data_IF_393878952355
#
_entry.id   IF_393878952355
#
_cell.length_a   1.000
_cell.length_b   1.000
_cell.length_c   1.000
_cell.angle_alpha   90.00
_cell.angle_beta   90.00
_cell.angle_gamma   90.00
#
_symmetry.space_group_name_H-M   'P 1'
#
loop_
_entity.id
_entity.type
_entity.pdbx_description
1 polymer ?
#
# COMPACT_ATOMS: atom_id res chain seq x y z
N UNK A 1 -16.08 -2.78 9.23
CA UNK A 1 -15.63 -4.00 10.38
C UNK A 1 -14.62 -4.32 9.84
N UNK A 2 -13.61 -3.66 11.34
CA UNK A 2 -11.81 -3.68 11.76
C UNK A 2 -11.69 -4.48 12.59
N UNK A 3 -10.40 -5.12 12.56
CA UNK A 3 -10.13 -5.46 13.66
C UNK A 3 -8.48 -4.86 14.08
N UNK A 4 -8.12 -4.74 15.41
CA UNK A 4 -6.45 -4.14 16.01
C UNK A 4 -5.70 -5.17 15.56
N UNK A 5 -4.62 -4.65 15.17
CA UNK A 5 -3.69 -5.83 14.54
C UNK A 5 -2.54 -5.83 15.79
N UNK A 6 -2.52 -5.25 16.75
CA UNK A 6 -2.14 -5.74 17.84
C UNK A 6 -2.51 -6.76 18.12
N UNK A 7 -3.91 -7.38 18.23
CA UNK A 7 -4.40 -9.00 18.74
C UNK A 7 -3.58 -9.70 17.79
N UNK A 8 -2.43 -10.37 18.29
CA UNK A 8 -1.90 -12.10 17.60
C UNK A 8 -2.68 -13.14 17.06
N UNK A 9 -4.47 -12.76 17.40
CA UNK A 9 -5.33 -13.59 16.73
C UNK A 9 -5.99 -12.78 15.57
N UNK A 10 -5.60 -11.55 15.37
CA UNK A 10 -6.57 -10.63 14.53
C UNK A 10 -6.67 -11.32 12.97
N UNK A 11 -5.70 -11.97 12.44
CA UNK A 11 -5.33 -12.72 10.66
C UNK A 11 -6.45 -14.19 11.15
N UNK A 12 -6.37 -14.92 12.26
CA UNK A 12 -7.28 -16.51 12.01
C UNK A 12 -8.98 -15.28 12.48
N UNK A 13 -9.00 -14.72 13.22
CA UNK A 13 -10.47 -13.91 13.65
C UNK A 13 -11.06 -13.29 12.39
N UNK A 14 -10.04 -12.99 11.39
CA UNK A 14 -10.36 -12.27 10.02
C UNK A 14 -11.14 -13.95 9.12
N UNK A 15 -10.56 -15.15 9.08
CA UNK A 15 -10.51 -16.06 8.61
C UNK A 15 -11.48 -16.81 9.13
N UNK A 16 -12.04 -16.64 9.87
CA UNK A 16 -13.14 -17.56 10.62
C UNK A 16 -14.42 -16.87 10.37
N UNK A 17 -14.52 -15.31 10.54
CA UNK A 17 -15.34 -14.14 10.40
C UNK A 17 -16.05 -14.25 8.58
N UNK A 18 -14.69 -14.63 7.64
CA UNK A 18 -15.28 -14.87 6.68
C UNK A 18 -15.74 -15.94 5.87
N UNK A 19 -15.66 -17.26 6.45
CA UNK A 19 -15.68 -18.57 6.81
C UNK A 19 -14.71 -19.61 5.87
N UNK A 20 -13.43 -18.94 6.18
CA UNK A 20 -12.42 -19.25 5.21
C UNK A 20 -12.17 -18.97 3.97
N UNK A 21 -12.50 -17.91 3.49
CA UNK A 21 -12.99 -17.31 2.16
C UNK A 21 -11.92 -16.33 1.50
N UNK A 22 -11.43 -15.79 2.43
CA UNK A 22 -10.02 -14.32 1.55
C UNK A 22 -9.33 -14.87 0.84
N UNK A 23 -9.22 -14.56 -0.64
CA UNK A 23 -8.84 -14.93 -2.02
C UNK A 23 -7.51 -13.57 -1.97
N UNK A 24 -7.53 -12.85 -1.13
CA UNK A 24 -6.57 -11.78 -1.87
C UNK A 24 -6.25 -10.69 -0.17
N UNK A 25 -5.25 -10.60 0.11
CA UNK A 25 -4.77 -9.51 1.06
C UNK A 25 -3.79 -8.48 0.42
N UNK A 26 -4.50 -7.53 0.87
CA UNK A 26 -3.82 -6.30 0.64
C UNK A 26 -2.53 -5.88 1.59
N UNK A 27 -0.87 -5.67 1.76
CA UNK A 27 -0.64 -5.32 2.76
C UNK A 27 0.38 -3.82 2.43
N UNK A 28 -0.39 -2.92 3.41
CA UNK A 28 0.30 -1.35 3.43
C UNK A 28 1.14 -1.31 4.10
N UNK A 29 1.98 -2.16 5.18
CA UNK A 29 2.81 -1.92 6.05
C UNK A 29 4.10 -2.84 5.69
N UNK A 30 4.06 -4.03 4.89
CA UNK A 30 5.03 -4.48 4.55
C UNK A 30 6.11 -4.84 5.34
N UNK A 31 5.59 -5.23 6.97
CA UNK A 31 6.82 -6.23 7.64
C UNK A 31 6.69 -7.58 8.13
N UNK A 32 7.48 -8.26 8.49
CA UNK A 32 7.07 -9.53 8.77
C UNK A 32 5.50 -10.34 9.41
N UNK A 33 5.27 -8.88 10.54
CA UNK A 33 4.54 -9.24 11.34
C UNK A 33 3.19 -8.94 10.45
N UNK A 34 2.94 -8.02 9.94
CA UNK A 34 1.65 -7.80 8.69
C UNK A 34 1.91 -8.58 7.88
N UNK A 35 2.41 -9.25 6.83
CA UNK A 35 2.71 -10.39 6.21
C UNK A 35 1.90 -11.60 6.53
N UNK A 36 2.72 -11.87 8.44
CA UNK A 36 1.62 -13.26 8.97
C UNK A 36 0.44 -13.19 8.93
N UNK A 37 0.01 -11.58 9.68
CA UNK A 37 -1.21 -11.05 9.89
C UNK A 37 -2.52 -11.80 8.52
N UNK A 38 -1.32 -11.14 7.20
CA UNK A 38 -2.24 -11.68 6.10
C UNK A 38 -1.87 -12.99 5.86
N UNK A 39 -1.02 -13.65 5.93
CA UNK A 39 -1.10 -15.11 5.53
C UNK A 39 -2.14 -15.65 6.56
N UNK A 40 -2.33 -15.39 7.96
CA UNK A 40 -3.49 -15.81 8.78
C UNK A 40 -5.02 -15.68 7.88
N UNK A 41 -4.87 -14.88 7.23
CA UNK A 41 -6.37 -14.22 6.93
C UNK A 41 -7.02 -14.75 5.98
N UNK A 42 -5.69 -15.16 4.91
CA UNK A 42 -6.12 -15.85 3.81
C UNK A 42 -6.45 -17.35 3.94
N UNK A 43 -7.80 -17.73 3.08
CA UNK A 43 -8.34 -19.07 3.21
C UNK A 43 -7.42 -19.88 3.42
N UNK A 44 -7.95 -21.08 4.12
CA UNK A 44 -7.44 -22.35 3.72
C UNK A 44 -6.62 -22.88 2.03
N UNK A 45 -7.40 -22.46 0.80
CA UNK A 45 -7.15 -22.73 -0.35
C UNK A 45 -6.09 -22.03 -1.24
N UNK A 46 -6.11 -21.22 -0.39
CA UNK A 46 -4.45 -19.94 -0.72
C UNK A 46 -5.01 -18.90 -1.15
N UNK A 47 -4.15 -18.14 -2.33
CA UNK A 47 -5.21 -16.65 -2.50
C UNK A 47 -3.92 -16.33 -3.28
N UNK A 48 -4.02 -14.69 -2.92
CA UNK A 48 -2.79 -13.31 -3.48
C UNK A 48 -2.57 -12.64 -2.34
N UNK A 49 -1.14 -12.67 -2.44
CA UNK A 49 -0.89 -11.72 -0.91
C UNK A 49 -0.23 -10.50 -2.20
N UNK A 50 -0.20 -9.39 -1.69
CA UNK A 50 0.18 -7.78 -2.27
C UNK A 50 0.73 -6.78 -1.18
N UNK A 51 1.62 -6.80 -1.25
CA UNK A 51 2.65 -5.66 -0.59
C UNK A 51 2.68 -4.86 -1.35
N UNK A 52 2.61 -3.32 -0.53
CA UNK A 52 2.96 -2.30 -1.07
C UNK A 52 4.48 -1.61 -1.18
N UNK A 53 5.21 -2.35 -0.84
CA UNK A 53 6.70 -2.69 -0.69
C UNK A 53 7.44 -3.83 -1.17
N UNK A 54 8.76 -4.27 -0.95
CA UNK A 54 9.50 -5.79 -1.04
C UNK A 54 9.06 -6.11 0.36
N UNK A 55 8.76 -7.54 0.15
CA UNK A 55 8.91 -8.65 0.87
C UNK A 55 10.19 -9.32 1.33
N UNK A 56 9.86 -9.74 2.39
CA UNK A 56 11.32 -10.84 2.87
C UNK A 56 10.24 -12.17 2.51
N UNK A 57 11.09 -13.29 1.32
CA UNK A 57 10.87 -14.43 0.99
C UNK A 57 10.59 -15.67 1.98
N UNK A 58 11.42 -15.25 2.99
CA UNK A 58 11.58 -16.01 4.82
C UNK A 58 10.13 -16.37 4.97
N UNK A 59 9.01 -14.76 4.62
CA UNK A 59 7.82 -15.15 5.30
C UNK A 59 6.89 -16.27 4.37
N UNK A 60 7.64 -16.42 3.40
CA UNK A 60 6.58 -17.42 2.70
C UNK A 60 6.32 -18.93 2.70
N UNK A 61 5.64 -19.24 3.81
CA UNK A 61 5.60 -20.29 3.96
C UNK A 61 4.54 -21.41 3.72
N UNK A 62 3.71 -20.19 3.33
CA UNK A 62 2.30 -21.06 2.04
C UNK A 62 2.66 -21.17 0.68
N UNK A 63 2.60 -22.13 -0.04
CA UNK A 63 3.00 -22.44 -1.60
C UNK A 63 1.37 -21.96 -2.17
N UNK A 64 0.49 -22.46 -1.20
CA UNK A 64 -0.98 -22.17 -1.82
C UNK A 64 -1.09 -20.31 -2.06
N UNK A 65 -0.63 -19.44 -1.62
CA UNK A 65 -0.62 -18.48 -1.53
C UNK A 65 0.52 -17.68 -2.53
N UNK A 66 0.01 -16.86 -3.17
CA UNK A 66 1.27 -16.19 -4.48
C UNK A 66 1.59 -14.99 -4.11
N UNK A 67 2.74 -14.76 -3.52
CA UNK A 67 3.26 -13.19 -2.77
C UNK A 67 3.20 -12.72 -4.11
N UNK A 68 3.18 -10.98 -4.15
CA UNK A 68 3.91 -9.92 -5.15
C UNK A 68 3.51 -8.78 -4.82
N UNK A 69 4.33 -7.40 -4.73
CA UNK A 69 4.54 -6.36 -4.30
C UNK A 69 4.19 -5.08 -5.61
N UNK A 70 3.83 -3.75 -5.53
CA UNK A 70 3.89 -2.88 -6.32
C UNK A 70 5.27 -2.34 -6.14
N UNK A 71 5.55 -1.98 -7.23
CA UNK A 71 6.92 -0.97 -8.20
C UNK A 71 6.12 0.21 -8.52
N UNK A 72 5.71 1.32 -7.66
CA UNK A 72 4.95 2.13 -8.64
C UNK A 72 5.72 3.14 -9.54
N UNK A 73 7.11 2.89 -9.37
CA UNK A 73 8.24 3.54 -10.14
C UNK A 73 8.18 2.97 -11.43
N UNK A 74 7.14 1.55 -12.06
CA UNK A 74 7.02 1.26 -13.35
C UNK A 74 6.24 1.89 -14.07
N UNK A 75 5.07 3.17 -13.33
CA UNK A 75 4.19 3.72 -14.06
C UNK A 75 4.73 4.71 -15.24
N UNK A 76 6.15 5.25 -15.09
CA UNK A 76 6.92 6.17 -15.86
C UNK A 76 7.14 5.63 -17.13
N UNK A 77 6.91 3.77 -17.28
CA UNK A 77 7.10 3.38 -18.83
C UNK A 77 8.16 3.61 -18.79
N UNK A 78 9.66 3.53 -18.48
CA UNK A 78 11.03 3.68 -18.62
C UNK A 78 11.56 2.93 -17.44
N UNK A 79 12.86 1.99 -18.09
CA UNK A 79 13.66 1.21 -16.75
C UNK A 79 13.65 1.83 -15.17
N UNK A 80 13.40 1.51 -14.33
CA UNK A 80 14.06 1.23 -12.88
C UNK A 80 15.31 1.18 -12.24
N UNK A 81 16.42 2.08 -12.32
CA UNK A 81 17.92 1.73 -12.60
C UNK A 81 18.03 1.52 -10.81
N UNK A 82 17.13 1.09 -10.23
CA UNK A 82 17.46 0.77 -8.64
C UNK A 82 18.35 -0.64 -8.26
N UNK A 83 18.41 -0.92 -7.30
CA UNK A 83 19.19 -2.23 -7.11
C UNK A 83 19.03 -3.39 -6.81
N UNK A 84 18.81 -4.53 -6.91
CA UNK A 84 18.51 -5.67 -6.11
C UNK A 84 17.15 -6.03 -6.78
N UNK A 85 16.42 -5.99 -6.11
CA UNK A 85 14.75 -6.92 -6.14
C UNK A 85 13.98 -5.69 -7.28
N UNK A 86 14.45 -4.16 -6.61
CA UNK A 86 13.69 -3.05 -7.15
C UNK A 86 14.30 -3.15 -8.96
N UNK A 87 14.93 -3.45 -9.24
CA UNK A 87 15.58 -3.36 -10.76
C UNK A 87 14.28 -3.54 -11.71
N UNK A 88 13.88 -2.72 -12.75
CA UNK A 88 13.18 -3.38 -13.56
C UNK A 88 13.35 -2.66 -15.18
N UNK A 89 13.04 -3.79 -15.84
CA UNK A 89 13.22 -2.87 -17.54
C UNK A 89 12.28 -2.09 -17.93
N UNK A 90 12.12 -1.45 -18.75
CA UNK A 90 11.08 -0.69 -19.42
C UNK A 90 9.75 -1.18 -19.42
N UNK A 91 8.47 -0.61 -19.04
CA UNK A 91 6.71 -1.32 -18.85
C UNK A 91 6.16 -0.27 -19.70
N UNK A 92 5.90 0.10 -20.68
CA UNK A 92 5.03 0.37 -21.54
C UNK A 92 3.80 0.72 -21.31
N UNK A 93 3.40 -0.68 -21.13
CA UNK A 93 1.84 -1.23 -21.18
C UNK A 93 1.92 -0.24 -18.83
N UNK A 94 2.45 -0.49 -18.30
CA UNK A 94 2.13 0.22 -17.29
C UNK A 94 1.94 1.50 -17.43
N UNK A 95 2.55 2.21 -18.10
CA UNK A 95 2.17 3.49 -18.88
C UNK A 95 0.89 4.02 -18.98
N UNK A 96 0.80 3.21 -20.22
CA UNK A 96 -0.62 3.03 -20.99
C UNK A 96 -1.70 2.97 -19.64
N UNK A 97 -1.62 2.14 -18.70
CA UNK A 97 -2.27 1.58 -17.53
C UNK A 97 -2.87 2.62 -17.01
N UNK A 98 -1.56 3.27 -16.56
CA UNK A 98 -1.69 4.43 -15.77
C UNK A 98 -2.60 5.66 -16.30
N UNK A 99 -2.03 5.88 -17.70
CA UNK A 99 -2.90 7.15 -18.01
C UNK A 99 -4.48 6.47 -18.07
N UNK A 100 -4.89 5.91 -18.51
CA UNK A 100 -6.27 5.37 -18.62
C UNK A 100 -6.77 5.53 -16.98
N UNK A 101 -6.23 5.14 -15.88
CA UNK A 101 -6.92 4.54 -15.04
C UNK A 101 -6.62 6.26 -13.98
N UNK A 102 -5.58 7.31 -14.00
CA UNK A 102 -5.59 8.59 -13.36
C UNK A 102 -7.23 9.22 -14.60
N UNK A 103 -7.60 8.61 -15.55
CA UNK A 103 -8.67 9.83 -16.19
C UNK A 103 -10.07 9.13 -15.36
N UNK A 104 -10.56 7.49 -15.15
CA UNK A 104 -10.80 7.13 -14.28
C UNK A 104 -11.17 7.80 -12.94
N UNK A 105 -9.90 7.43 -12.35
CA UNK A 105 -9.43 7.98 -10.84
C UNK A 105 -10.49 9.62 -10.42
N UNK A 106 -9.94 10.29 -11.85
CA UNK A 106 -10.25 12.08 -11.80
C UNK A 106 -11.94 11.67 -12.37
N UNK A 107 -12.64 10.85 -12.80
CA UNK A 107 -14.07 11.14 -12.67
C UNK A 107 -14.86 10.65 -11.30
N UNK A 108 -14.13 9.71 -10.77
CA UNK A 108 -14.32 9.21 -9.55
C UNK A 108 -14.29 10.22 -8.43
N UNK A 109 -13.21 11.51 -8.61
CA UNK A 109 -13.11 11.93 -7.79
C UNK A 109 -13.68 13.24 -8.17
N UNK A 110 -14.08 13.82 -9.16
CA UNK A 110 -15.18 14.72 -9.72
C UNK A 110 -16.66 14.43 -8.96
N UNK A 111 -16.94 13.34 -9.32
CA UNK A 111 -18.16 12.72 -8.40
C UNK A 111 -18.13 12.76 -7.39
N UNK A 112 -17.25 12.87 -6.57
CA UNK A 112 -17.13 12.55 -5.09
C UNK A 112 -17.36 11.05 -4.61
N UNK A 113 -17.46 10.17 -5.51
CA UNK A 113 -17.19 8.91 -4.79
C UNK A 113 -16.13 8.29 -4.41
N UNK A 114 -14.79 8.85 -4.68
CA UNK A 114 -13.47 8.74 -3.86
C UNK A 114 -13.36 10.23 -3.32
N UNK A 115 -13.11 10.38 -1.92
CA UNK A 115 -12.42 11.29 -1.15
C UNK A 115 -11.13 11.43 -1.09
N UNK A 116 -10.08 12.65 -1.01
CA UNK A 116 -9.12 12.45 0.09
C UNK A 116 -9.12 11.94 1.49
N UNK A 117 -8.19 11.41 1.40
CA UNK A 117 -7.21 11.64 2.94
C UNK A 117 -7.65 12.43 3.80
N UNK A 118 -8.08 12.55 5.12
CA UNK A 118 -7.98 13.93 6.40
C UNK A 118 -6.78 14.50 6.00
N UNK A 119 -6.80 15.55 5.89
CA UNK A 119 -5.54 16.28 5.56
C UNK A 119 -5.15 16.88 7.24
N UNK A 120 -3.83 16.72 7.10
CA UNK A 120 -2.84 17.91 8.28
C UNK A 120 -2.71 19.02 7.37
N UNK A 121 -3.27 20.47 7.01
CA UNK A 121 -1.95 21.28 6.55
C UNK A 121 -1.05 22.04 7.35
N UNK A 122 0.03 21.97 6.51
CA UNK A 122 1.02 22.74 7.29
C UNK A 122 1.29 24.37 6.40
N UNK A 123 1.25 25.49 7.15
CA UNK A 123 1.40 26.12 6.26
C UNK A 123 2.62 27.12 6.79
N UNK A 124 3.09 27.89 5.73
CA UNK A 124 4.06 28.65 5.67
C UNK A 124 5.36 28.29 4.45
N UNK A 125 4.75 27.77 3.32
CA UNK A 125 5.80 27.34 2.52
C UNK A 125 6.76 25.98 2.45
N UNK A 126 7.76 26.30 1.44
CA UNK A 126 8.76 25.39 1.49
C UNK A 126 9.31 25.01 2.56
N UNK A 127 9.62 25.58 3.61
CA UNK A 127 10.25 25.54 4.82
C UNK A 127 9.83 24.87 5.68
N UNK A 128 8.15 24.92 5.32
CA UNK A 128 7.65 23.34 6.27
C UNK A 128 7.18 21.70 5.76
N UNK A 129 8.21 21.62 4.10
CA UNK A 129 8.20 20.42 4.05
C UNK A 129 9.29 19.59 4.72
N UNK A 130 10.16 20.24 5.65
CA UNK A 130 11.43 19.55 6.15
C UNK A 130 10.64 18.62 7.54
N UNK A 131 9.90 19.87 8.10
CA UNK A 131 9.14 19.56 9.42
C UNK A 131 8.07 18.69 9.11
N UNK A 132 7.48 18.66 7.81
CA UNK A 132 6.18 17.91 7.71
C UNK A 132 7.01 16.23 7.28
N UNK A 133 7.89 16.18 6.67
CA UNK A 133 9.22 14.92 6.24
C UNK A 133 9.45 14.29 8.23
N UNK A 134 9.92 15.43 8.56
CA UNK A 134 10.43 14.64 9.95
C UNK A 134 9.26 13.91 10.97
N UNK A 135 7.91 14.94 10.58
CA UNK A 135 6.88 14.51 11.41
C UNK A 135 6.50 13.02 10.93
N UNK A 136 6.56 12.85 9.69
CA UNK A 136 6.05 11.09 9.24
C UNK A 136 7.05 10.23 9.47
N UNK A 137 8.52 10.32 9.54
CA UNK A 137 9.28 9.64 9.90
C UNK A 137 9.58 9.27 11.08
N UNK A 138 9.18 10.29 12.20
CA UNK A 138 8.88 9.98 13.65
C UNK A 138 7.77 8.98 13.85
N UNK A 139 6.82 8.95 13.20
CA UNK A 139 5.46 8.41 13.16
C UNK A 139 4.59 8.79 13.81
N UNK A 140 4.59 10.15 13.59
CA UNK A 140 3.74 11.25 14.61
C UNK A 140 2.15 11.22 13.88
N UNK A 141 1.90 10.92 12.81
CA UNK A 141 0.53 10.96 11.83
C UNK A 141 0.06 9.55 12.18
N UNK A 142 -0.84 10.02 12.10
CA UNK A 142 -1.87 8.47 11.83
C UNK A 142 -3.55 9.01 11.30
N UNK A 143 -4.10 8.44 10.97
CA UNK A 143 -5.08 8.77 9.79
C UNK A 143 -5.11 10.07 8.82
N UNK A 144 -4.12 10.03 8.96
CA UNK A 144 -3.93 11.73 8.41
C UNK A 144 -2.85 11.87 7.12
N UNK A 145 -2.84 13.21 6.00
CA UNK A 145 -2.05 13.29 5.20
C UNK A 145 -1.57 14.46 5.21
N UNK A 146 -0.37 14.98 5.72
CA UNK A 146 0.20 16.29 5.58
C UNK A 146 0.39 16.33 3.84
N UNK A 147 0.55 17.56 4.12
CA UNK A 147 -0.26 18.95 3.00
C UNK A 147 0.52 19.82 2.93
N UNK A 148 1.47 20.62 2.82
CA UNK A 148 2.19 21.31 2.91
C UNK A 148 1.38 22.67 1.44
N UNK A 149 1.08 23.67 2.39
CA UNK A 149 0.35 24.43 1.33
C UNK A 149 1.42 25.74 1.00
N UNK A 150 1.83 25.83 -0.04
CA UNK A 150 2.78 27.01 -0.74
C UNK A 150 1.81 27.91 -0.63
N UNK A 151 1.58 28.97 -0.22
CA UNK A 151 1.04 30.80 -0.26
C UNK A 151 1.96 30.97 -1.21
N UNK A 152 1.20 31.38 -2.28
CA UNK A 152 1.86 32.14 -3.47
C UNK A 152 1.42 33.59 -3.23
#
# INVERSE_FOLDING_TARGET
MTFDYHDPECGEAVRELTGDSIECALDCITTSESMSVCYRAIGSKGGRYLALDQYSLRQHTRRAVKPRWILANTMSGKPVAWKGAYRREAKPRDREFIASWFRECQQLLDGGTIQPHPLKVLRGGLGEVLRGLQELEEGRLSGQKIVCSLTV
#
